data_IF_487699435707
#
_entry.id   IF_487699435707
#
_cell.length_a   1.000
_cell.length_b   1.000
_cell.length_c   1.000
_cell.angle_alpha   90.00
_cell.angle_beta   90.00
_cell.angle_gamma   90.00
#
_symmetry.space_group_name_H-M   'P 1'
#
loop_
_entity.id
_entity.type
_entity.pdbx_description
1 polymer ?
#
# COMPACT_ATOMS: atom_id res chain seq x y z
N UNK A 1 0.98 2.97 -4.18
CA UNK A 1 0.79 3.85 -3.65
C UNK A 1 1.55 4.52 -2.88
N UNK A 2 2.06 6.18 -3.09
CA UNK A 2 2.97 7.21 -2.53
C UNK A 2 1.96 8.46 -1.75
N UNK A 3 1.62 8.25 -0.97
CA UNK A 3 1.14 9.66 -0.20
C UNK A 3 2.22 10.67 0.30
N UNK A 4 2.16 11.72 0.04
CA UNK A 4 3.57 12.78 0.42
C UNK A 4 2.78 14.04 0.97
N UNK A 5 3.72 14.34 2.26
CA UNK A 5 3.43 16.39 2.08
C UNK A 5 4.02 16.80 1.26
N UNK A 6 2.66 17.24 0.33
CA UNK A 6 2.75 18.08 -0.74
C UNK A 6 2.78 19.80 0.24
N UNK A 7 1.68 20.02 0.80
CA UNK A 7 1.59 21.30 1.59
C UNK A 7 0.29 21.83 0.77
N UNK A 8 0.04 21.15 0.16
CA UNK A 8 -1.41 21.05 -0.79
C UNK A 8 -2.64 20.67 0.27
N UNK A 9 -2.68 19.57 0.33
CA UNK A 9 -3.37 18.93 1.62
C UNK A 9 -2.87 18.51 3.13
N UNK A 10 -3.66 17.94 3.85
CA UNK A 10 -3.12 17.28 5.21
C UNK A 10 -2.89 15.87 4.79
N UNK A 11 -1.73 15.48 4.79
CA UNK A 11 -0.84 14.61 4.85
C UNK A 11 -1.94 13.33 5.52
N UNK A 12 -1.93 13.25 6.84
CA UNK A 12 -2.69 12.47 7.61
C UNK A 12 -3.65 12.50 7.51
N UNK A 13 -4.58 13.11 7.03
CA UNK A 13 -6.14 13.08 6.42
C UNK A 13 -5.84 12.54 5.37
N UNK A 14 -5.05 12.63 4.50
CA UNK A 14 -5.22 11.65 3.00
C UNK A 14 -4.56 10.32 3.43
N UNK A 15 -3.88 10.26 4.27
CA UNK A 15 -2.82 8.79 4.26
C UNK A 15 -4.19 7.97 5.00
N UNK A 16 -4.63 8.74 6.25
CA UNK A 16 -6.07 7.68 6.76
C UNK A 16 -6.89 7.31 5.88
N UNK A 17 -7.42 8.73 5.20
CA UNK A 17 -8.65 8.47 4.05
C UNK A 17 -8.14 7.03 3.67
N UNK A 18 -7.30 6.99 2.80
CA UNK A 18 -6.78 5.69 1.41
C UNK A 18 -6.69 4.69 2.14
N UNK A 19 -6.10 4.60 3.41
CA UNK A 19 -6.26 3.36 4.51
C UNK A 19 -7.43 3.16 4.90
N UNK A 20 -8.02 3.83 4.94
CA UNK A 20 -9.91 2.98 5.79
C UNK A 20 -10.35 2.91 4.54
N UNK A 21 -9.93 3.72 3.42
CA UNK A 21 -10.84 3.65 2.12
C UNK A 21 -10.58 1.85 1.64
N UNK A 22 -9.24 1.39 1.45
CA UNK A 22 -8.79 0.19 1.53
C UNK A 22 -9.59 -1.17 2.44
N UNK A 23 -9.55 -0.67 3.68
CA UNK A 23 -10.13 -1.50 4.79
C UNK A 23 -11.48 -2.10 4.47
N UNK A 24 -12.17 -0.48 4.40
CA UNK A 24 -13.22 -0.89 3.84
C UNK A 24 -14.57 -1.67 2.68
N UNK A 25 -13.64 -1.33 1.47
CA UNK A 25 -13.78 -1.90 0.44
C UNK A 25 -13.68 -3.43 0.74
N UNK A 26 -12.10 -4.08 1.90
CA UNK A 26 -11.71 -6.01 1.55
C UNK A 26 -12.99 -5.96 3.10
N UNK A 27 -13.37 -5.00 3.59
CA UNK A 27 -14.89 -5.48 4.55
C UNK A 27 -16.45 -5.48 3.74
N UNK A 28 -16.71 -4.66 2.91
CA UNK A 28 -17.78 -4.51 2.02
C UNK A 28 -17.95 -5.50 1.43
N UNK A 29 -16.64 -6.48 0.44
CA UNK A 29 -16.88 -7.11 -0.35
C UNK A 29 -16.47 -8.33 0.10
N UNK A 30 -15.81 -8.75 1.01
CA UNK A 30 -15.32 -9.75 1.83
C UNK A 30 -14.18 -10.18 0.79
N UNK A 31 -13.81 -9.70 -0.05
CA UNK A 31 -12.43 -10.24 -0.54
C UNK A 31 -11.21 -9.28 -0.46
N UNK A 32 -10.08 -10.14 0.01
CA UNK A 32 -9.05 -9.31 0.73
C UNK A 32 -8.16 -8.77 -0.82
N UNK A 33 -8.01 -7.44 0.55
CA UNK A 33 -7.36 -6.74 -0.29
C UNK A 33 -5.81 -6.12 0.32
N UNK A 34 -4.88 -6.01 -0.58
CA UNK A 34 -3.31 -6.31 -0.17
C UNK A 34 -2.86 -4.49 -0.36
N UNK A 35 -2.62 -4.41 0.39
CA UNK A 35 -2.15 -2.82 0.47
C UNK A 35 -0.16 -2.30 0.40
N UNK A 36 0.31 -1.65 -0.55
CA UNK A 36 1.79 -1.30 -0.96
C UNK A 36 1.50 0.28 -0.80
N UNK A 37 1.34 0.59 0.08
CA UNK A 37 0.80 2.30 0.19
C UNK A 37 1.68 3.19 1.12
N UNK A 38 2.74 4.01 0.84
CA UNK A 38 3.95 4.63 1.16
C UNK A 38 3.67 5.85 1.69
N UNK A 39 3.68 6.60 3.00
CA UNK A 39 3.06 7.82 3.32
C UNK A 39 4.21 8.07 4.41
N UNK A 40 5.56 8.60 3.83
CA UNK A 40 6.55 8.96 4.00
C UNK A 40 5.61 11.06 4.55
N UNK A 41 6.66 11.34 5.64
CA UNK A 41 6.12 12.64 6.25
C UNK A 41 7.29 13.35 5.26
N UNK A 42 8.13 13.44 5.24
CA UNK A 42 9.09 14.25 4.51
C UNK A 42 9.71 13.49 3.21
N UNK A 43 9.35 13.86 2.13
CA UNK A 43 10.01 13.42 0.51
C UNK A 43 10.47 14.35 0.36
N UNK A 44 11.83 14.88 -0.59
CA UNK A 44 11.91 15.72 -1.38
C UNK A 44 11.86 14.98 -2.81
N UNK A 45 12.01 15.67 -3.97
CA UNK A 45 12.00 15.60 -4.82
C UNK A 45 13.47 15.23 -5.95
N UNK A 46 14.47 14.38 -4.67
CA UNK A 46 16.22 15.07 -4.78
C UNK A 46 16.10 13.45 -5.60
N UNK A 47 17.26 13.72 -6.48
CA UNK A 47 17.59 12.16 -7.06
C UNK A 47 17.70 11.23 -5.80
N UNK A 48 18.43 11.43 -4.97
CA UNK A 48 18.57 10.05 -3.99
C UNK A 48 17.47 9.75 -3.32
N UNK A 49 16.60 10.56 -2.81
CA UNK A 49 14.85 10.11 -2.61
C UNK A 49 14.51 9.42 -3.86
N UNK A 50 14.39 9.74 -4.78
CA UNK A 50 13.93 9.31 -5.77
C UNK A 50 14.13 8.00 -5.89
N UNK A 51 15.73 7.18 -5.99
CA UNK A 51 15.99 5.90 -6.26
C UNK A 51 15.84 5.25 -5.29
N UNK A 52 15.49 6.32 -3.74
CA UNK A 52 15.47 5.14 -2.80
C UNK A 52 14.25 4.38 -2.58
N UNK A 53 13.05 5.53 -2.87
CA UNK A 53 11.36 5.19 -2.94
C UNK A 53 11.46 4.08 -4.09
N UNK A 54 12.02 4.25 -5.25
CA UNK A 54 11.46 3.27 -6.26
C UNK A 54 12.02 2.38 -5.81
N UNK A 55 13.33 1.88 -5.30
CA UNK A 55 13.83 0.75 -5.14
C UNK A 55 13.02 0.12 -4.33
N UNK A 56 12.75 0.69 -3.06
CA UNK A 56 11.46 -0.06 -2.40
C UNK A 56 10.02 0.14 -2.55
N UNK A 57 9.82 0.82 -3.48
CA UNK A 57 8.32 0.36 -4.21
C UNK A 57 8.25 -0.92 -4.94
N UNK A 58 9.83 -1.46 -6.12
CA UNK A 58 10.01 -2.52 -5.77
C UNK A 58 9.53 -3.64 -5.50
N UNK A 59 10.53 -3.45 -4.15
CA UNK A 59 10.63 -4.22 -2.85
C UNK A 59 9.08 -4.45 -2.43
N UNK A 60 8.55 -3.73 -1.97
CA UNK A 60 7.43 -3.49 -1.44
C UNK A 60 5.81 -3.99 -2.35
N UNK A 61 5.96 -3.91 -3.86
CA UNK A 61 5.49 -4.66 -5.20
C UNK A 61 5.42 -6.44 -4.70
N UNK A 62 6.90 -6.30 -4.73
CA UNK A 62 6.90 -8.00 -4.46
C UNK A 62 6.33 -8.65 -3.26
N UNK A 63 6.51 -8.24 -2.35
CA UNK A 63 5.92 -8.57 -1.09
C UNK A 63 4.21 -8.69 -0.91
N UNK A 64 3.61 -7.77 -1.55
CA UNK A 64 2.11 -7.90 -1.70
C UNK A 64 1.74 -9.02 -2.51
N UNK A 65 2.58 -8.68 -3.36
CA UNK A 65 2.22 -9.95 -4.57
C UNK A 65 2.49 -11.06 -4.09
N UNK A 66 3.73 -11.69 -3.32
CA UNK A 66 3.81 -12.97 -2.38
C UNK A 66 2.40 -13.35 -1.48
N UNK A 67 1.78 -11.84 -0.51
CA UNK A 67 1.18 -12.28 0.34
C UNK A 67 0.10 -12.49 -0.44
N UNK A 68 -0.70 -11.97 -1.45
CA UNK A 68 -1.52 -12.30 -2.14
C UNK A 68 -1.82 -13.42 -2.78
N UNK A 69 -0.39 -14.07 -3.20
CA UNK A 69 -0.92 -15.36 -3.72
C UNK A 69 -0.99 -16.93 -2.39
N UNK A 70 -0.07 -16.50 -1.38
CA UNK A 70 -0.37 -16.80 -0.54
C UNK A 70 -1.67 -17.21 0.06
N UNK A 71 -2.48 -15.94 0.56
CA UNK A 71 -3.73 -15.79 1.03
C UNK A 71 -4.85 -16.75 -0.26
N UNK A 72 -3.90 -16.45 -1.63
CA UNK A 72 -5.40 -17.40 -2.50
C UNK A 72 -4.95 -18.68 -2.37
N UNK A 73 -3.71 -19.17 -2.33
CA UNK A 73 -3.24 -20.54 -1.59
C UNK A 73 -4.01 -20.73 -0.86
N UNK A 74 -3.88 -20.15 0.46
CA UNK A 74 -4.56 -21.01 1.83
C UNK A 74 -5.64 -20.67 1.89
N UNK A 75 -7.03 -20.07 0.77
CA UNK A 75 -8.24 -19.61 0.47
C UNK A 75 -8.85 -21.06 -0.20
N UNK A 76 -7.94 -21.68 -0.76
CA UNK A 76 -8.18 -22.74 -1.99
C UNK A 76 -8.23 -23.43 -1.30
N UNK A 77 -6.85 -23.99 -0.28
CA UNK A 77 -7.25 -25.30 0.74
C UNK A 77 -8.24 -25.16 1.96
N UNK A 78 -8.43 -24.78 2.37
CA UNK A 78 -9.78 -23.94 3.08
C UNK A 78 -10.73 -24.84 2.58
N UNK A 79 -11.53 -24.33 1.31
CA UNK A 79 -12.53 -24.34 0.82
C UNK A 79 -12.64 -25.71 -0.01
N UNK A 80 -11.48 -26.93 -0.12
CA UNK A 80 -11.95 -27.72 -0.26
C UNK A 80 -12.29 -28.61 0.85
#
# INVERSE_FOLDING_TARGET
GLVVDGGIYRHDFVATAVVNGLMRAQMDTGVPVFSAVLTPHHFHAGEEHTTFFKEHFVKKGKEAANACAQTITSLEAISR
#
